data_IF_580197069627
#
_entry.id   IF_580197069627
#
_cell.length_a   1.000
_cell.length_b   1.000
_cell.length_c   1.000
_cell.angle_alpha   90.00
_cell.angle_beta   90.00
_cell.angle_gamma   90.00
#
_symmetry.space_group_name_H-M   'P 1'
#
loop_
_entity.id
_entity.type
_entity.pdbx_description
1 polymer ?
#
# COMPACT_ATOMS: atom_id res chain seq x y z
N UNK A 1 11.14 17.42 -2.70
CA UNK A 1 9.67 18.17 -3.22
C UNK A 1 8.78 17.06 -1.91
N UNK A 2 7.70 17.59 -1.66
CA UNK A 2 6.56 16.61 -1.06
C UNK A 2 6.02 15.83 -2.08
N UNK A 3 5.59 14.69 -1.54
CA UNK A 3 4.94 14.02 -2.04
C UNK A 3 3.30 13.93 -1.72
N UNK A 4 2.98 14.99 -3.00
CA UNK A 4 1.93 15.57 -3.06
C UNK A 4 0.69 14.16 -2.81
N UNK A 5 0.79 12.83 -3.24
CA UNK A 5 -0.27 12.12 -3.68
C UNK A 5 -0.49 11.19 -1.54
N UNK A 6 0.49 11.25 -0.77
CA UNK A 6 0.35 10.91 0.24
C UNK A 6 0.05 11.58 1.30
N UNK A 7 -0.76 12.92 0.75
CA UNK A 7 -0.95 13.95 2.09
C UNK A 7 -2.63 13.55 2.09
N UNK A 8 -3.37 13.25 3.66
CA UNK A 8 -4.51 13.55 3.48
C UNK A 8 -5.31 15.01 3.17
N UNK A 9 -6.65 14.91 3.62
CA UNK A 9 -7.14 15.98 2.67
C UNK A 9 -7.12 17.22 3.20
N UNK A 10 -7.00 17.34 4.90
CA UNK A 10 -6.83 18.36 6.02
C UNK A 10 -5.32 18.69 5.50
N UNK A 11 -3.87 17.90 5.47
CA UNK A 11 -2.84 18.27 5.15
C UNK A 11 -2.58 18.96 3.90
N UNK A 12 -3.62 18.54 3.01
CA UNK A 12 -3.46 19.29 1.25
C UNK A 12 -3.67 20.63 1.38
N UNK A 13 -5.27 20.08 2.18
CA UNK A 13 -5.58 21.98 2.55
C UNK A 13 -4.57 22.92 3.50
N UNK A 14 -3.63 22.78 4.03
CA UNK A 14 -2.72 23.27 4.89
C UNK A 14 -1.66 23.93 3.86
N UNK A 15 -1.45 22.61 3.02
CA UNK A 15 0.10 22.93 1.92
C UNK A 15 -1.18 23.69 0.79
N UNK A 16 -2.52 23.85 0.57
CA UNK A 16 -2.59 24.87 -0.52
C UNK A 16 -2.77 26.32 0.17
N UNK A 17 -3.06 26.68 1.50
CA UNK A 17 -3.06 28.21 2.61
C UNK A 17 -1.04 28.00 2.22
N UNK A 18 -0.45 27.53 2.38
CA UNK A 18 1.21 27.75 2.54
C UNK A 18 1.56 28.57 0.94
N UNK A 19 1.08 27.72 -0.09
CA UNK A 19 1.25 28.26 -1.59
C UNK A 19 0.49 29.59 -1.69
N UNK A 20 -0.38 30.15 -1.37
CA UNK A 20 -1.59 30.97 -1.02
C UNK A 20 -2.51 30.83 -2.26
N UNK A 21 -2.98 29.68 -2.03
CA UNK A 21 -4.42 28.91 -2.74
C UNK A 21 -5.41 28.71 -1.59
N UNK A 22 -6.74 28.69 -2.21
CA UNK A 22 -7.75 28.34 -1.35
C UNK A 22 -7.85 27.12 -0.57
N UNK A 23 -8.49 27.25 0.51
CA UNK A 23 -8.38 25.71 1.07
C UNK A 23 -9.39 24.50 -0.02
N UNK A 24 -10.43 24.94 -0.67
CA UNK A 24 -11.23 24.32 -1.30
C UNK A 24 -10.59 23.62 -2.79
N UNK A 25 -9.38 23.96 -3.62
CA UNK A 25 -8.54 23.78 -4.56
C UNK A 25 -7.49 22.12 -3.67
N UNK A 26 -7.62 22.12 -2.44
CA UNK A 26 -7.18 21.07 -1.83
C UNK A 26 -8.23 19.80 -2.29
N UNK A 27 -9.85 19.76 -2.48
CA UNK A 27 -10.89 19.21 -2.55
C UNK A 27 -10.71 18.74 -3.84
N UNK A 28 -10.20 19.60 -5.02
CA UNK A 28 -10.59 19.47 -6.31
C UNK A 28 -8.92 18.79 -6.53
N UNK A 29 -7.78 18.93 -6.26
CA UNK A 29 -6.83 18.23 -6.56
C UNK A 29 -6.45 16.76 -5.78
N UNK A 30 -7.40 16.56 -4.70
CA UNK A 30 -7.01 15.21 -4.15
C UNK A 30 -8.56 14.01 -4.82
N UNK A 31 -9.33 14.77 -5.63
CA UNK A 31 -10.09 14.10 -6.35
C UNK A 31 -9.95 13.89 -7.80
N UNK A 32 -8.96 14.47 -8.42
CA UNK A 32 -7.73 14.15 -9.39
C UNK A 32 -7.20 12.73 -9.29
N UNK A 33 -6.55 13.17 -7.74
CA UNK A 33 -5.50 12.29 -7.34
C UNK A 33 -6.13 10.75 -7.23
N UNK A 34 -7.56 11.01 -6.57
CA UNK A 34 -7.79 9.83 -5.47
C UNK A 34 -8.89 9.28 -5.99
N UNK A 35 -9.69 10.12 -7.07
CA UNK A 35 -10.60 9.21 -7.65
C UNK A 35 -10.44 9.29 -9.23
N UNK A 36 -9.83 10.22 -9.93
CA UNK A 36 -10.00 10.31 -11.33
C UNK A 36 -8.67 9.63 -11.88
N UNK A 37 -7.76 9.35 -10.55
CA UNK A 37 -6.60 8.90 -10.91
C UNK A 37 -5.73 8.73 -11.76
N UNK A 38 -5.07 10.34 -12.29
CA UNK A 38 -4.25 11.15 -13.20
C UNK A 38 -3.21 10.89 -12.59
N UNK A 39 -2.07 10.56 -13.58
CA UNK A 39 -0.79 10.63 -13.73
C UNK A 39 0.04 11.85 -13.79
N UNK A 40 -0.10 13.04 -14.04
CA UNK A 40 0.19 14.34 -14.02
C UNK A 40 -0.70 15.43 -14.13
N UNK A 41 -0.04 16.30 -13.10
CA UNK A 41 -0.96 17.46 -12.69
C UNK A 41 -1.47 18.06 -14.20
N UNK A 42 -0.87 17.97 -15.67
CA UNK A 42 -1.64 18.49 -16.67
C UNK A 42 -3.12 18.09 -16.51
N UNK A 43 -3.27 17.30 -16.51
CA UNK A 43 -4.68 15.81 -16.65
C UNK A 43 -5.78 16.71 -15.62
N UNK A 44 -5.16 17.59 -14.42
CA UNK A 44 -6.53 18.59 -13.86
C UNK A 44 -6.46 19.73 -14.52
N UNK A 45 -7.44 19.21 -15.06
CA UNK A 45 -8.18 20.69 -16.20
C UNK A 45 -9.02 21.54 -15.76
N UNK A 46 -9.74 21.56 -14.42
CA UNK A 46 -10.37 22.41 -13.93
C UNK A 46 -9.21 23.27 -12.94
N UNK A 47 -8.65 23.31 -12.64
CA UNK A 47 -7.38 24.23 -12.04
C UNK A 47 -6.52 24.91 -13.29
N UNK A 48 -6.41 25.84 -12.98
CA UNK A 48 -5.44 27.33 -13.68
C UNK A 48 -4.12 26.92 -14.09
N UNK A 49 -3.82 27.56 -15.45
CA UNK A 49 -2.26 26.76 -15.80
C UNK A 49 -1.79 27.02 -14.44
N UNK A 50 -1.37 28.46 -14.18
CA UNK A 50 -0.82 29.25 -13.25
C UNK A 50 -0.61 27.84 -11.30
N UNK A 51 -2.21 27.39 -11.54
CA UNK A 51 -1.80 26.54 -9.73
C UNK A 51 -1.12 25.57 -10.57
N UNK A 52 -1.52 24.81 -11.90
CA UNK A 52 -0.67 23.60 -12.20
C UNK A 52 0.89 23.58 -12.12
N UNK A 53 1.30 24.49 -12.46
CA UNK A 53 2.94 25.15 -12.77
C UNK A 53 3.33 25.20 -11.11
N UNK A 54 2.67 25.67 -10.52
CA UNK A 54 3.12 25.99 -8.95
C UNK A 54 3.21 24.66 -8.75
N UNK A 55 1.97 23.88 -8.89
CA UNK A 55 2.14 22.47 -8.00
C UNK A 55 3.37 21.47 -8.68
N UNK A 56 3.65 21.72 -9.89
CA UNK A 56 4.65 20.83 -10.13
C UNK A 56 5.83 21.19 -9.81
N UNK A 57 6.27 22.47 -9.48
CA UNK A 57 7.81 23.36 -9.04
C UNK A 57 7.65 23.27 -7.58
N UNK A 58 6.54 22.76 -7.01
CA UNK A 58 6.69 22.51 -5.22
C UNK A 58 6.49 20.94 -4.84
N UNK A 59 5.48 20.08 -6.02
CA UNK A 59 5.48 19.02 -5.03
C UNK A 59 5.73 17.88 -6.32
N UNK A 60 5.99 16.30 -5.94
CA UNK A 60 6.14 15.25 -6.55
C UNK A 60 4.74 14.84 -6.38
N UNK A 61 3.92 14.20 -7.88
CA UNK A 61 3.33 13.68 -7.93
C UNK A 61 3.31 12.12 -8.37
N UNK A 62 3.84 11.17 -7.57
CA UNK A 62 3.97 10.22 -7.68
C UNK A 62 3.28 8.98 -8.79
N UNK A 63 3.62 8.58 -9.95
CA UNK A 63 3.47 7.83 -10.95
C UNK A 63 4.11 6.70 -11.29
N UNK A 64 3.55 5.35 -10.92
CA UNK A 64 4.38 4.17 -11.04
C UNK A 64 4.52 3.85 -12.38
N UNK A 65 5.74 3.76 -13.69
CA UNK A 65 5.66 2.77 -14.61
C UNK A 65 5.09 1.75 -14.84
N UNK A 66 4.19 1.33 -15.54
CA UNK A 66 3.95 -0.11 -15.98
C UNK A 66 5.18 -0.68 -16.77
N UNK A 67 6.03 -1.19 -16.48
CA UNK A 67 6.88 -1.83 -17.13
C UNK A 67 6.42 -3.41 -18.24
N UNK A 68 5.26 -4.48 -17.37
CA UNK A 68 4.91 -5.43 -17.73
C UNK A 68 4.09 -5.76 -17.05
N UNK A 69 2.97 -6.78 -18.26
CA UNK A 69 2.17 -7.28 -17.57
C UNK A 69 2.02 -9.19 -17.97
N UNK A 70 1.87 -9.92 -17.15
CA UNK A 70 1.57 -11.43 -17.97
C UNK A 70 0.59 -11.54 -17.02
N UNK A 71 -0.75 -12.16 -18.15
CA UNK A 71 -1.78 -12.55 -17.65
C UNK A 71 -2.00 -14.01 -17.74
N UNK A 72 -2.17 -15.16 -17.30
CA UNK A 72 -2.67 -16.50 -17.07
C UNK A 72 -4.08 -16.35 -18.20
N UNK A 73 -3.82 -17.83 -18.76
CA UNK A 73 -4.94 -18.21 -19.90
C UNK A 73 -5.99 -19.10 -18.96
N UNK A 74 -5.50 -19.82 -17.95
CA UNK A 74 -6.35 -20.20 -17.12
C UNK A 74 -7.26 -19.56 -16.24
N UNK A 75 -6.98 -18.68 -15.43
CA UNK A 75 -7.72 -18.49 -14.46
C UNK A 75 -8.10 -16.24 -14.70
N UNK A 76 -8.05 -15.38 -16.08
CA UNK A 76 -7.40 -13.98 -16.02
C UNK A 76 -6.14 -13.57 -14.88
N UNK A 77 -5.54 -14.13 -14.05
CA UNK A 77 -4.65 -13.78 -13.47
C UNK A 77 -3.90 -13.44 -13.64
N UNK A 78 -3.68 -11.89 -13.36
CA UNK A 78 -2.61 -10.74 -13.91
C UNK A 78 -1.52 -10.30 -13.00
N UNK A 79 -0.56 -10.53 -13.68
CA UNK A 79 1.04 -10.15 -12.59
C UNK A 79 1.46 -9.24 -13.65
N UNK A 80 1.85 -7.59 -12.85
CA UNK A 80 2.20 -6.51 -13.35
C UNK A 80 3.66 -6.03 -12.49
N UNK A 81 4.15 -5.65 -13.43
CA UNK A 81 5.68 -5.07 -12.94
C UNK A 81 5.76 -3.58 -12.89
N UNK A 82 6.14 -2.95 -12.21
CA UNK A 82 5.77 -1.38 -11.72
C UNK A 82 7.68 -1.32 -11.71
N UNK A 83 7.99 0.13 -12.27
CA UNK A 83 8.97 0.76 -12.13
C UNK A 83 8.72 2.03 -10.73
N UNK A 84 9.63 2.02 -9.74
CA UNK A 84 9.52 3.36 -9.01
C UNK A 84 10.83 4.46 -9.64
N UNK A 85 10.05 5.72 -9.39
CA UNK A 85 10.99 6.83 -9.85
C UNK A 85 12.51 6.47 -9.33
N UNK A 86 12.72 6.03 -8.58
CA UNK A 86 14.53 5.42 -8.30
C UNK A 86 14.96 4.52 -9.27
N UNK A 87 13.89 3.51 -10.43
CA UNK A 87 14.51 2.66 -10.70
C UNK A 87 14.29 1.33 -10.26
N UNK A 88 13.84 1.11 -9.27
CA UNK A 88 13.77 0.00 -8.81
C UNK A 88 12.34 -0.70 -9.19
N UNK A 89 12.02 -1.99 -8.70
CA UNK A 89 11.15 -2.54 -9.41
C UNK A 89 10.42 -3.16 -8.43
N UNK A 90 9.32 -3.70 -8.44
CA UNK A 90 7.81 -4.14 -7.90
C UNK A 90 6.70 -4.66 -8.58
N UNK A 91 6.02 -6.17 -8.02
CA UNK A 91 5.43 -6.39 -8.31
C UNK A 91 3.71 -6.44 -7.74
N UNK A 92 2.62 -6.54 -7.93
CA UNK A 92 1.16 -6.58 -7.80
C UNK A 92 0.60 -7.76 -8.60
N UNK A 93 -0.60 -8.10 -8.26
CA UNK A 93 -1.16 -9.20 -8.84
C UNK A 93 -2.60 -8.88 -8.73
N UNK A 94 -3.14 -8.90 -9.89
CA UNK A 94 -4.95 -8.69 -9.68
C UNK A 94 -5.41 -10.24 -10.48
N UNK A 95 -6.28 -10.60 -9.43
CA UNK A 95 -7.22 -11.92 -9.34
C UNK A 95 -8.43 -11.35 -9.48
N UNK A 96 -9.16 -11.93 -10.31
CA UNK A 96 -10.38 -11.82 -10.78
C UNK A 96 -11.37 -12.86 -9.86
N UNK A 97 -11.84 -12.34 -8.98
CA UNK A 97 -13.23 -13.76 -8.47
C UNK A 97 -15.10 -13.47 -9.06
N UNK A 98 -15.80 -13.75 -8.55
CA UNK A 98 -16.93 -13.96 -8.37
C UNK A 98 -18.10 -12.87 -7.62
N UNK A 99 -16.84 -12.10 -6.41
CA UNK A 99 -17.26 -12.01 -5.59
C UNK A 99 -16.28 -10.07 -5.85
N UNK A 100 -15.66 -9.73 -6.88
CA UNK A 100 -15.19 -8.57 -7.10
C UNK A 100 -13.04 -9.32 -7.06
N UNK A 101 -13.04 -7.51 -8.10
CA UNK A 101 -11.29 -7.82 -8.40
C UNK A 101 -10.87 -7.75 -6.98
N UNK A 102 -9.47 -8.82 -7.25
CA UNK A 102 -8.66 -8.31 -5.70
C UNK A 102 -7.90 -7.86 -6.16
N UNK A 103 -6.78 -7.04 -5.25
CA UNK A 103 -5.76 -6.59 -5.71
C UNK A 103 -4.32 -7.16 -4.55
N UNK A 104 -3.38 -7.76 -5.31
CA UNK A 104 -2.24 -8.30 -4.02
C UNK A 104 -1.17 -7.09 -4.75
N UNK A 105 -0.47 -6.10 -3.54
CA UNK A 105 0.39 -4.92 -3.26
C UNK A 105 1.56 -5.33 -2.71
N UNK A 106 3.03 -5.10 -2.68
CA UNK A 106 3.93 -4.95 -1.99
C UNK A 106 4.11 -3.31 -1.23
N UNK A 107 4.38 -3.86 -0.50
CA UNK A 107 4.89 -2.99 0.90
C UNK A 107 6.39 -2.40 0.76
N UNK A 108 7.48 -2.84 0.62
CA UNK A 108 8.71 -2.97 0.31
C UNK A 108 9.29 -3.17 -1.27
N UNK A 109 10.94 -2.50 -1.19
CA UNK A 109 11.33 -2.83 -2.37
C UNK A 109 12.50 -3.61 -1.70
N UNK A 110 12.07 -5.04 -1.91
CA UNK A 110 12.55 -6.08 -0.87
C UNK A 110 12.11 -6.72 0.40
N UNK A 111 13.09 -7.56 1.34
CA UNK A 111 12.35 -7.74 2.61
C UNK A 111 13.67 -8.11 3.31
N UNK A 112 13.81 -7.65 4.82
CA UNK A 112 14.81 -8.24 5.66
C UNK A 112 14.38 -9.08 6.11
N UNK A 113 13.21 -9.89 6.22
CA UNK A 113 12.67 -10.56 7.45
C UNK A 113 13.68 -11.90 6.73
N UNK A 114 14.01 -12.62 6.26
CA UNK A 114 15.19 -13.34 5.81
C UNK A 114 14.04 -15.00 6.02
N UNK A 115 13.10 -14.82 5.60
CA UNK A 115 12.12 -16.18 5.32
C UNK A 115 12.71 -16.64 4.23
N UNK A 116 13.10 -18.37 4.31
CA UNK A 116 13.95 -19.23 3.50
C UNK A 116 13.42 -19.55 2.56
N UNK A 117 12.00 -19.21 2.31
CA UNK A 117 11.25 -19.82 1.30
C UNK A 117 10.21 -18.68 0.69
N UNK A 118 10.91 -17.81 0.80
CA UNK A 118 10.34 -16.27 0.31
C UNK A 118 11.49 -15.97 -0.60
N UNK A 119 11.17 -15.69 -2.18
CA UNK A 119 12.33 -14.84 -2.88
C UNK A 119 12.46 -13.61 -2.32
N UNK A 120 11.87 -12.66 -2.17
CA UNK A 120 11.52 -11.29 -1.67
C UNK A 120 13.16 -10.79 -0.60
N UNK A 121 13.81 -12.10 -0.02
CA UNK A 121 14.22 -12.11 0.61
C UNK A 121 15.99 -12.20 0.55
N UNK A 122 16.01 -12.56 -0.99
CA UNK A 122 17.28 -12.73 -1.85
C UNK A 122 17.96 -11.38 -1.72
N UNK A 123 17.24 -10.61 -1.83
CA UNK A 123 18.65 -9.44 -2.19
C UNK A 123 18.36 -8.10 -0.75
N UNK A 124 17.83 -9.29 -0.18
CA UNK A 124 17.61 -8.10 1.25
C UNK A 124 16.42 -7.02 1.41
N UNK A 125 16.57 -6.06 1.97
CA UNK A 125 15.58 -5.25 2.13
C UNK A 125 16.27 -4.00 1.43
N UNK A 126 15.71 -3.04 0.37
CA UNK A 126 16.27 -1.80 0.02
C UNK A 126 15.33 -0.42 0.86
N UNK A 127 14.21 -0.84 0.31
CA UNK A 127 13.49 0.40 1.12
C UNK A 127 12.22 0.24 1.14
N UNK A 128 11.28 0.83 2.30
CA UNK A 128 9.94 0.36 2.45
C UNK A 128 9.49 1.29 1.16
N UNK A 129 8.05 1.24 0.93
CA UNK A 129 7.25 1.87 -0.02
C UNK A 129 6.73 2.81 0.61
N UNK A 130 6.65 4.25 -0.08
CA UNK A 130 5.53 5.78 -0.04
C UNK A 130 3.90 4.91 0.27
N UNK A 131 3.10 5.87 1.36
CA UNK A 131 1.59 5.19 0.77
C UNK A 131 1.37 5.76 -0.30
N UNK A 132 1.77 6.51 -1.45
CA UNK A 132 1.59 6.72 -2.32
C UNK A 132 1.84 5.98 -3.68
N UNK A 133 3.32 4.96 -3.48
CA UNK A 133 3.34 3.89 -4.38
C UNK A 133 2.70 3.08 -3.80
N UNK A 134 2.17 2.34 -2.80
CA UNK A 134 1.42 1.51 -2.65
C UNK A 134 -0.42 2.14 -3.07
N UNK A 135 -0.64 3.16 -3.03
CA UNK A 135 -2.39 3.53 -3.22
C UNK A 135 -1.81 3.51 -5.29
N UNK A 136 -0.53 3.67 -6.02
CA UNK A 136 -0.49 3.78 -6.95
C UNK A 136 -0.56 2.64 -7.79
N UNK A 137 0.29 1.14 -7.02
CA UNK A 137 0.09 0.04 -7.75
C UNK A 137 -1.30 -0.57 -8.11
N UNK A 138 -2.58 0.02 -6.92
CA UNK A 138 -4.12 -0.20 -7.04
C UNK A 138 -4.39 0.50 -8.04
N UNK A 139 -4.14 1.92 -8.28
CA UNK A 139 -4.72 2.64 -9.51
C UNK A 139 -3.85 2.82 -10.94
N UNK A 140 -3.22 2.23 -10.81
CA UNK A 140 -2.31 1.28 -12.28
C UNK A 140 -3.48 0.05 -12.81
N UNK A 141 -3.74 -0.52 -11.95
CA UNK A 141 -4.41 -1.71 -12.19
C UNK A 141 -5.80 -1.73 -12.58
N UNK A 142 -6.16 -0.81 -11.83
CA UNK A 142 -7.91 -0.09 -11.62
C UNK A 142 -8.31 0.26 -13.08
N UNK A 143 -7.02 1.17 -13.41
CA UNK A 143 -6.95 1.93 -15.30
C UNK A 143 -6.52 1.21 -15.82
N UNK A 144 -5.74 0.05 -15.79
CA UNK A 144 -5.71 -0.39 -16.75
C UNK A 144 -6.41 -1.81 -17.06
N UNK A 145 -7.47 -2.70 -16.08
CA UNK A 145 -8.56 -3.14 -16.11
C UNK A 145 -10.24 -2.84 -16.66
N UNK A 146 -9.74 -1.03 -16.23
CA UNK A 146 -10.99 -0.51 -16.49
C UNK A 146 -12.09 -0.96 -15.71
N UNK A 147 -12.12 -2.18 -14.73
CA UNK A 147 -12.92 -2.14 -13.52
C UNK A 147 -12.24 -1.87 -12.26
N UNK A 148 -13.44 -1.78 -11.61
CA UNK A 148 -12.91 -1.37 -9.71
C UNK A 148 -12.61 -2.13 -9.39
N UNK A 149 -11.53 -2.12 -8.51
CA UNK A 149 -11.16 -2.90 -7.51
C UNK A 149 -11.57 -2.90 -6.02
N UNK A 150 -12.29 -3.80 -5.91
CA UNK A 150 -13.37 -4.20 -4.53
C UNK A 150 -12.47 -4.89 -3.08
N UNK A 151 -11.48 -5.91 -3.56
CA UNK A 151 -10.56 -6.49 -2.38
C UNK A 151 -8.83 -5.87 -2.84
N UNK A 152 -8.36 -5.76 -1.46
CA UNK A 152 -6.86 -5.19 -1.49
C UNK A 152 -6.08 -6.01 -0.48
N UNK A 153 -4.97 -6.91 -0.51
CA UNK A 153 -4.23 -8.07 -0.31
C UNK A 153 -3.03 -7.28 0.08
N UNK A 154 -1.93 -6.72 1.03
CA UNK A 154 -0.42 -6.42 1.23
C UNK A 154 0.17 -7.75 1.83
N UNK A 155 0.66 -8.52 0.39
CA UNK A 155 1.19 -9.65 0.74
C UNK A 155 2.18 -10.01 -0.80
N UNK A 156 2.76 -8.84 -1.25
CA UNK A 156 3.41 -8.65 -1.90
C UNK A 156 4.88 -8.67 -1.53
N UNK A 157 5.86 -8.29 -1.89
CA UNK A 157 7.09 -7.71 -1.55
C UNK A 157 7.36 -7.37 -0.51
N UNK A 158 7.32 -7.81 0.64
CA UNK A 158 8.43 -6.87 1.83
C UNK A 158 7.39 -7.12 2.95
N UNK A 159 7.62 -6.69 4.15
CA UNK A 159 6.75 -7.24 5.39
C UNK A 159 6.18 -5.67 5.67
N UNK A 160 4.63 -5.79 5.69
CA UNK A 160 3.73 -4.53 6.03
C UNK A 160 3.62 -3.90 7.04
N UNK A 161 4.14 -4.96 8.33
CA UNK A 161 4.39 -3.87 9.55
C UNK A 161 5.62 -3.57 9.76
N UNK A 162 7.07 -4.07 9.14
CA UNK A 162 8.46 -3.25 9.26
C UNK A 162 8.22 -1.83 8.20
N UNK A 163 6.67 -1.74 7.44
CA UNK A 163 7.06 -0.29 6.96
C UNK A 163 5.66 0.34 7.67
N UNK A 164 5.33 0.39 8.51
CA UNK A 164 4.45 0.55 9.67
C UNK A 164 3.68 1.70 9.75
N UNK A 165 4.34 2.93 9.71
CA UNK A 165 3.62 4.06 9.74
C UNK A 165 3.38 4.25 7.64
N UNK A 166 3.56 4.31 7.04
CA UNK A 166 3.48 4.04 5.63
C UNK A 166 2.25 3.24 5.47
N UNK A 167 2.41 2.60 5.59
CA UNK A 167 1.71 0.90 5.74
C UNK A 167 -0.01 1.76 6.64
N UNK A 168 0.07 2.84 7.66
CA UNK A 168 -1.04 3.13 8.25
C UNK A 168 -1.63 4.48 7.54
N UNK A 169 -0.55 4.88 7.48
CA UNK A 169 -1.14 5.98 6.16
C UNK A 169 -1.59 5.92 4.45
N UNK A 170 -1.41 4.57 4.02
CA UNK A 170 -1.57 4.14 3.14
C UNK A 170 -2.91 3.54 3.07
N UNK A 171 -3.36 2.47 4.89
CA UNK A 171 -4.86 2.58 4.94
C UNK A 171 -5.82 3.23 5.05
N UNK A 172 -5.18 4.51 5.89
CA UNK A 172 -6.31 5.96 5.68
C UNK A 172 -7.06 6.08 4.50
N UNK A 173 -6.00 6.36 3.62
CA UNK A 173 -5.82 7.52 2.16
C UNK A 173 -6.90 6.35 1.18
N UNK A 174 -6.66 4.86 1.35
CA UNK A 174 -7.44 4.25 0.63
C UNK A 174 -9.03 4.10 0.88
N UNK A 175 -8.82 3.93 2.46
CA UNK A 175 -10.47 3.98 2.79
C UNK A 175 -11.23 5.04 2.90
N UNK A 176 -10.29 6.21 2.67
CA UNK A 176 -10.97 7.89 2.66
C UNK A 176 -12.33 7.51 1.55
N UNK A 177 -13.27 8.24 2.39
CA UNK A 177 -14.40 8.79 1.50
C UNK A 177 -14.58 9.48 0.65
N UNK A 178 -13.32 10.36 0.15
CA UNK A 178 -12.98 11.36 -0.85
C UNK A 178 -12.21 10.60 -1.89
N UNK A 179 -11.75 9.49 -1.25
CA UNK A 179 -10.79 8.49 -2.58
C UNK A 179 -11.53 7.60 -2.77
N UNK A 180 -11.03 6.45 -3.27
CA UNK A 180 -11.18 5.24 -3.74
C UNK A 180 -12.83 4.95 -2.71
N UNK A 181 -12.38 4.70 -1.84
CA UNK A 181 -13.33 4.16 -0.57
C UNK A 181 -13.17 2.85 -0.50
N UNK A 182 -12.45 2.36 -0.55
CA UNK A 182 -12.27 1.09 -0.32
C UNK A 182 -12.76 0.46 1.09
N UNK A 183 -13.63 -0.48 1.41
CA UNK A 183 -13.92 -0.59 2.75
C UNK A 183 -12.66 -1.41 3.55
N UNK A 184 -12.62 -0.46 4.75
CA UNK A 184 -11.60 -1.13 5.59
C UNK A 184 -11.62 -2.97 5.33
N UNK A 185 -12.90 -3.25 5.84
CA UNK A 185 -13.54 -5.07 5.39
C UNK A 185 -12.63 -5.57 4.75
N UNK A 186 -12.81 -4.80 3.74
CA UNK A 186 -11.68 -5.50 2.02
C UNK A 186 -10.29 -5.12 2.19
N UNK A 187 -9.76 -5.42 2.91
CA UNK A 187 -8.41 -4.72 3.26
C UNK A 187 -7.21 -6.07 3.90
N UNK A 188 -6.96 -6.66 3.60
CA UNK A 188 -6.20 -7.56 4.21
C UNK A 188 -4.69 -7.12 4.32
N UNK A 189 -3.92 -7.09 5.91
CA UNK A 189 -2.85 -6.98 6.24
C UNK A 189 -1.90 -8.37 6.42
N UNK A 190 -1.03 -9.01 5.55
CA UNK A 190 -0.03 -9.95 6.49
C UNK A 190 1.30 -9.84 7.00
N UNK A 191 1.80 -10.50 7.98
CA UNK A 191 2.95 -10.28 8.74
C UNK A 191 3.19 -11.54 8.73
N UNK A 192 4.47 -11.64 9.12
CA UNK A 192 5.15 -12.58 10.06
C UNK A 192 5.55 -12.69 11.33
N UNK A 193 4.84 -11.59 12.42
CA UNK A 193 4.26 -11.53 13.16
C UNK A 193 5.68 -10.75 14.02
N UNK A 194 5.89 -9.35 13.39
CA UNK A 194 6.34 -8.11 14.26
C UNK A 194 5.38 -7.85 15.89
N UNK A 195 5.74 -8.42 16.80
CA UNK A 195 4.82 -8.58 18.16
C UNK A 195 4.66 -6.95 18.45
N UNK A 196 5.55 -6.02 18.24
CA UNK A 196 5.44 -4.59 18.96
C UNK A 196 4.42 -3.67 18.09
N UNK A 197 4.69 -4.18 16.81
CA UNK A 197 3.72 -3.59 15.47
C UNK A 197 2.46 -3.89 15.79
N UNK A 198 2.10 -5.54 15.87
CA UNK A 198 0.83 -5.81 16.01
C UNK A 198 0.16 -5.27 16.69
N UNK A 199 0.68 -4.69 18.20
CA UNK A 199 0.06 -4.66 19.25
C UNK A 199 -0.19 -3.29 18.60
N UNK A 200 0.82 -2.13 18.07
CA UNK A 200 0.51 -0.85 17.96
C UNK A 200 -1.00 -0.89 16.90
N UNK A 201 -0.85 -1.55 15.94
CA UNK A 201 -2.27 -1.89 14.99
C UNK A 201 -3.25 -2.54 15.72
N UNK A 202 -3.50 -2.99 16.82
CA UNK A 202 -4.55 -3.71 17.37
C UNK A 202 -4.99 -1.95 18.09
N UNK A 203 -4.09 -1.03 18.67
CA UNK A 203 -4.56 0.13 19.18
C UNK A 203 -5.06 1.35 18.47
N UNK A 204 -5.01 0.73 16.83
CA UNK A 204 -5.75 1.90 15.85
C UNK A 204 -7.41 1.45 15.38
N UNK A 205 -7.98 0.35 15.67
CA UNK A 205 -8.90 -0.02 15.75
C UNK A 205 -9.74 0.31 14.36
N UNK A 206 -8.76 -0.63 13.63
CA UNK A 206 -9.08 -0.53 12.48
C UNK A 206 -10.05 -1.81 11.75
N UNK A 207 -10.97 -1.94 11.03
CA UNK A 207 -12.06 -2.86 11.05
C UNK A 207 -10.83 -3.89 9.64
N UNK A 208 -10.04 -4.24 9.80
CA UNK A 208 -8.89 -4.70 8.50
C UNK A 208 -8.97 -5.98 8.86
N UNK A 209 -8.88 -6.81 8.35
CA UNK A 209 -8.18 -8.81 8.27
C UNK A 209 -6.41 -7.90 8.85
N UNK A 210 -6.59 -9.08 10.02
CA UNK A 210 -4.61 -8.84 9.55
C UNK A 210 -4.21 -10.83 9.80
N UNK A 211 -3.71 -11.12 9.03
CA UNK A 211 -3.06 -12.52 8.24
C UNK A 211 -1.67 -12.82 9.20
N UNK A 212 -1.86 -13.68 10.02
CA UNK A 212 -0.70 -14.28 10.18
C UNK A 212 0.37 -15.53 9.69
N UNK A 213 1.68 -14.96 8.68
CA UNK A 213 2.17 -15.94 8.47
C UNK A 213 2.73 -16.66 9.26
N UNK A 214 1.88 -18.11 10.24
CA UNK A 214 2.54 -18.64 10.89
C UNK A 214 3.47 -19.93 10.66
N UNK A 215 3.34 -20.53 9.32
CA UNK A 215 4.26 -21.63 8.52
C UNK A 215 4.91 -22.47 9.66
N UNK A 216 4.34 -22.47 11.00
CA UNK A 216 4.80 -23.62 11.76
C UNK A 216 4.13 -23.92 13.29
N UNK A 217 4.36 -25.48 13.40
CA UNK A 217 3.60 -25.73 14.50
C UNK A 217 3.98 -25.43 16.24
N UNK A 218 5.34 -24.83 15.97
CA UNK A 218 6.52 -24.82 17.27
C UNK A 218 7.00 -23.88 16.88
N UNK A 219 8.34 -23.51 17.98
CA UNK A 219 9.05 -22.51 17.66
C UNK A 219 10.23 -22.65 17.24
N UNK A 220 10.59 -23.96 17.58
CA UNK A 220 11.76 -24.90 16.67
C UNK A 220 11.61 -24.86 15.20
N UNK A 221 9.98 -25.59 14.49
CA UNK A 221 10.47 -25.72 13.20
C UNK A 221 10.28 -24.55 12.82
N UNK A 222 9.65 -22.78 13.69
CA UNK A 222 9.59 -21.64 13.20
C UNK A 222 10.71 -20.96 12.57
N UNK A 223 11.74 -21.38 14.01
CA UNK A 223 13.06 -20.79 13.37
C UNK A 223 14.12 -21.06 12.38
N UNK A 224 13.61 -22.32 11.99
CA UNK A 224 14.28 -22.79 10.68
C UNK A 224 13.94 -22.74 9.40
N UNK A 225 12.56 -21.80 9.50
CA UNK A 225 11.97 -21.16 8.48
C UNK A 225 12.25 -19.53 8.35
N UNK A 226 12.01 -19.37 9.37
CA UNK A 226 11.75 -17.79 9.90
C UNK A 226 12.18 -17.15 10.65
N UNK A 227 13.72 -16.32 10.47
CA UNK A 227 14.58 -15.87 10.83
C UNK A 227 13.70 -14.66 11.99
N UNK A 228 12.88 -14.31 11.98
CA UNK A 228 12.12 -13.52 13.17
C UNK A 228 11.62 -13.94 14.06
N UNK A 229 11.54 -15.43 14.09
CA UNK A 229 11.20 -16.45 15.41
C UNK A 229 12.32 -16.71 16.40
N UNK A 230 13.62 -15.77 16.09
CA UNK A 230 14.61 -15.73 16.98
C UNK A 230 14.39 -14.79 18.22
N UNK A 231 13.39 -13.95 17.53
CA UNK A 231 13.58 -12.58 17.98
C UNK A 231 11.48 -12.61 19.34
N UNK A 232 10.54 -13.55 18.01
CA UNK A 232 9.74 -13.38 18.34
C UNK A 232 8.79 -14.72 18.89
N UNK A 233 8.48 -15.21 19.65
CA UNK A 233 7.91 -17.05 20.35
C UNK A 233 6.36 -17.10 19.79
N UNK A 234 6.47 -18.10 19.76
CA UNK A 234 4.59 -18.31 19.00
C UNK A 234 3.71 -17.83 19.73
N UNK A 235 3.63 -17.80 21.63
CA UNK A 235 2.82 -17.27 22.32
C UNK A 235 2.54 -15.90 22.25
N UNK A 236 3.94 -15.13 22.54
CA UNK A 236 3.66 -13.77 22.38
C UNK A 236 2.95 -13.21 20.86
N UNK A 237 3.07 -14.20 19.75
CA UNK A 237 2.40 -14.15 18.80
C UNK A 237 1.21 -13.70 18.47
N UNK A 238 0.80 -15.54 19.19
CA UNK A 238 -0.28 -15.45 19.30
C UNK A 238 -1.56 -14.24 20.36
N UNK A 239 -0.93 -14.40 21.55
CA UNK A 239 -1.01 -13.06 22.57
C UNK A 239 -1.26 -11.80 21.73
N UNK A 240 -0.57 -11.46 21.19
CA UNK A 240 -0.51 -9.98 20.07
C UNK A 240 -1.72 -10.60 19.02
N UNK A 241 -2.06 -11.44 18.19
CA UNK A 241 -3.22 -11.60 17.39
C UNK A 241 -4.33 -12.04 18.54
N UNK A 242 -4.44 -12.42 19.74
CA UNK A 242 -5.57 -12.15 20.28
C UNK A 242 -6.36 -11.17 20.63
N UNK A 243 -4.75 -9.83 20.94
CA UNK A 243 -5.04 -8.35 21.66
C UNK A 243 -5.88 -7.86 19.96
N UNK A 244 -5.37 -7.63 18.58
CA UNK A 244 -5.64 -7.46 18.00
C UNK A 244 -7.82 -7.71 17.43
N UNK A 245 -7.77 -9.03 17.63
CA UNK A 245 -9.27 -9.51 17.80
C UNK A 245 -9.92 -9.07 18.84
N UNK A 246 -9.60 -8.85 20.07
CA UNK A 246 -10.70 -8.27 21.20
C UNK A 246 -10.77 -6.43 21.05
N UNK A 247 -9.69 -5.50 20.30
CA UNK A 247 -10.78 -4.55 20.35
C UNK A 247 -10.93 -4.36 19.52
#
# INVERSE_FOLDING_TARGET
>A
MIDIKSLTLPELQEEMEKIGEKKFRAGQIYEWMHVKLVDSFDEMTNLSKGLREKLKEQYELISLELVEVQTSKIDETSKFLFRLSDGNVIESVLMKYHHGNSVCISSQVGCRMGCRFCASTLDGLERGLKPSEMLDQIYKIQKWSQERVHNVVVMGTGEPLDNYDSLLRFIHLLTDEGGLHISQRNLTVSTCGIVPNMRRLADEKLQITLALSLHAPNDEVRKTLMPVANKYKLVDILAACHQYFVK
#
